data_IF_161336038331
#
_entry.id   IF_161336038331
#
_cell.length_a   1.000
_cell.length_b   1.000
_cell.length_c   1.000
_cell.angle_alpha   90.00
_cell.angle_beta   90.00
_cell.angle_gamma   90.00
#
_symmetry.space_group_name_H-M   'P 1'
#
loop_
_entity.id
_entity.type
_entity.pdbx_description
1 polymer ?
#
# COMPACT_ATOMS: atom_id res chain seq x y z
N UNK A 1 3.14 -4.44 -3.02
CA UNK A 1 2.76 -5.57 -2.45
C UNK A 1 1.18 -5.38 -2.09
N UNK A 2 0.47 -6.67 -1.93
CA UNK A 2 -0.68 -6.47 -1.15
C UNK A 2 -0.78 -7.28 0.14
N UNK A 3 -0.99 -6.28 1.64
CA UNK A 3 -1.15 -7.30 2.55
C UNK A 3 -2.67 -7.04 3.37
N UNK A 4 -2.52 -8.54 4.17
CA UNK A 4 -3.84 -7.21 5.16
C UNK A 4 -3.03 -7.02 6.65
N UNK A 5 -1.97 -6.69 6.49
CA UNK A 5 -1.66 -5.99 8.12
C UNK A 5 -1.79 -4.44 8.22
N UNK A 6 -1.35 -3.91 8.91
CA UNK A 6 -1.63 -2.74 9.41
C UNK A 6 -0.60 -1.81 8.47
N UNK A 7 -0.56 -0.46 8.13
CA UNK A 7 -0.04 0.26 7.76
C UNK A 7 1.12 0.36 8.00
N UNK A 8 1.83 0.18 9.30
CA UNK A 8 3.25 0.62 9.91
C UNK A 8 3.62 -0.84 9.14
N UNK A 9 3.13 -2.32 9.86
CA UNK A 9 3.90 -3.32 9.52
C UNK A 9 3.95 -3.92 8.31
N UNK A 10 2.93 -3.39 7.21
CA UNK A 10 3.09 -3.27 5.70
C UNK A 10 4.51 -2.46 5.12
N UNK A 11 4.80 -1.19 5.69
CA UNK A 11 5.62 -0.72 5.33
C UNK A 11 6.90 -1.06 5.81
N UNK A 12 7.36 -1.59 7.30
CA UNK A 12 8.44 -2.14 7.45
C UNK A 12 8.79 -3.41 7.13
N UNK A 13 7.78 -4.21 6.56
CA UNK A 13 8.19 -5.34 5.52
C UNK A 13 8.31 -5.12 4.37
N UNK A 14 7.65 -3.79 3.15
CA UNK A 14 8.32 -3.75 2.37
C UNK A 14 9.76 -2.76 2.07
N UNK A 15 10.20 -1.85 3.01
CA UNK A 15 11.58 -1.79 3.39
C UNK A 15 12.14 -2.99 3.22
N UNK A 16 11.78 -3.86 4.27
CA UNK A 16 13.18 -5.00 4.42
C UNK A 16 13.22 -5.57 3.41
N UNK A 17 12.85 -5.86 2.75
CA UNK A 17 12.64 -6.89 1.57
C UNK A 17 12.73 -6.15 0.43
N UNK A 18 12.79 -4.65 0.25
CA UNK A 18 13.40 -3.81 -0.55
C UNK A 18 12.44 -3.73 -1.99
N UNK A 19 10.89 -3.76 -1.68
CA UNK A 19 9.93 -3.58 -2.50
C UNK A 19 9.73 -1.74 -2.31
N UNK A 20 10.30 -1.13 -1.14
CA UNK A 20 9.86 -0.36 -0.90
C UNK A 20 11.83 0.52 -0.94
N UNK A 21 11.89 1.53 -1.68
CA UNK A 21 12.97 2.02 -2.11
C UNK A 21 13.57 3.58 -1.74
N UNK A 22 12.10 4.19 -1.75
CA UNK A 22 12.34 5.65 -1.14
C UNK A 22 11.57 5.91 -0.09
N UNK A 23 11.89 7.04 0.87
CA UNK A 23 11.39 7.80 2.36
C UNK A 23 10.25 7.61 2.16
N UNK A 24 9.37 8.14 1.06
CA UNK A 24 7.80 8.34 1.13
C UNK A 24 7.19 7.24 0.51
N UNK A 25 7.17 6.04 0.70
CA UNK A 25 6.32 5.29 0.05
C UNK A 25 4.49 5.25 -0.46
N UNK A 26 4.11 5.41 -1.76
CA UNK A 26 2.45 5.43 -1.80
C UNK A 26 1.99 4.16 -0.92
N UNK A 27 1.67 4.29 0.38
CA UNK A 27 0.94 3.07 0.60
C UNK A 27 -1.21 3.80 0.80
N UNK A 28 -1.62 3.09 -0.35
CA UNK A 28 -2.80 2.90 -0.44
C UNK A 28 -3.94 2.01 0.52
N UNK A 29 -5.05 2.31 1.04
CA UNK A 29 -5.85 1.07 1.61
C UNK A 29 -6.75 0.35 0.46
N UNK A 30 -7.34 -0.79 0.32
CA UNK A 30 -8.14 -1.28 0.03
C UNK A 30 -9.48 -0.68 -1.16
N UNK A 31 -9.86 0.31 -0.26
CA UNK A 31 -10.77 1.35 -0.64
C UNK A 31 -10.70 2.38 -1.59
N UNK A 32 -9.24 3.17 -1.00
CA UNK A 32 -8.60 3.98 -2.38
C UNK A 32 -8.10 3.29 -3.21
N UNK A 33 -7.80 1.96 -3.26
CA UNK A 33 -7.13 1.72 -4.85
C UNK A 33 -8.27 1.07 -5.60
N UNK A 34 -9.68 1.44 -4.86
CA UNK A 34 -11.29 0.99 -5.88
C UNK A 34 -11.42 1.92 -6.08
N UNK A 35 -11.12 3.14 -5.62
CA UNK A 35 -11.16 4.60 -6.17
C UNK A 35 -10.65 4.77 -7.95
N UNK A 36 -9.34 4.06 -7.87
CA UNK A 36 -8.54 4.32 -9.12
C UNK A 36 -8.87 3.61 -10.27
N UNK A 37 -8.73 4.42 -10.88
CA UNK A 37 -9.05 3.69 -12.94
C UNK A 37 -7.82 2.63 -12.67
N UNK A 38 -8.14 1.42 -13.70
CA UNK A 38 -7.23 0.76 -14.10
C UNK A 38 -5.45 1.64 -14.41
N UNK A 39 -5.69 2.47 -15.77
CA UNK A 39 -4.51 2.93 -16.02
C UNK A 39 -4.22 4.14 -14.62
N UNK A 40 -4.44 4.52 -13.77
CA UNK A 40 -4.35 5.02 -12.47
C UNK A 40 -3.03 4.06 -11.72
N UNK A 41 -3.65 2.63 -11.79
CA UNK A 41 -3.37 1.69 -10.84
C UNK A 41 -1.65 1.41 -11.69
N UNK A 42 -1.95 1.34 -13.28
CA UNK A 42 -0.78 1.00 -13.72
C UNK A 42 0.49 2.23 -13.45
N UNK A 43 -0.04 3.29 -13.94
CA UNK A 43 1.23 3.92 -13.37
C UNK A 43 1.62 4.20 -11.58
N UNK A 44 0.94 3.79 -11.09
CA UNK A 44 1.25 3.25 -9.66
C UNK A 44 1.75 1.75 -9.07
N UNK A 45 1.38 0.95 -10.45
CA UNK A 45 2.10 -0.55 -10.02
C UNK A 45 3.47 -0.43 -9.39
N UNK A 46 4.91 0.36 -9.81
CA UNK A 46 6.04 0.51 -9.65
C UNK A 46 6.65 0.53 -8.21
N UNK A 47 5.37 1.06 -7.04
CA UNK A 47 5.77 1.90 -5.99
C UNK A 47 4.62 1.37 -4.99
N UNK A 48 3.38 0.80 -5.70
CA UNK A 48 2.03 0.83 -5.19
C UNK A 48 1.95 -0.24 -3.83
N UNK A 49 2.00 -0.29 -2.96
CA UNK A 49 1.60 -0.66 -1.66
C UNK A 49 -0.14 -0.76 -0.99
N UNK A 50 -0.59 -1.67 -1.29
CA UNK A 50 -2.04 -2.12 -0.91
C UNK A 50 -2.32 -2.70 0.51
N UNK A 51 -2.77 -1.82 1.53
CA UNK A 51 -2.92 -2.35 3.36
C UNK A 51 -4.96 -2.39 3.22
N UNK A 52 -4.66 -3.55 4.12
CA UNK A 52 -6.56 -3.27 4.64
C UNK A 52 -6.71 -2.13 4.98
N UNK A 53 -8.17 -1.87 4.87
CA UNK A 53 -8.46 -0.57 5.54
C UNK A 53 -8.68 -0.92 6.66
N UNK A 54 -7.53 -0.39 7.62
CA UNK A 54 -7.91 -0.42 9.41
C UNK A 54 -9.32 0.42 9.61
N UNK A 55 -10.15 -0.73 10.62
CA UNK A 55 -11.15 -0.69 11.06
C UNK A 55 -10.50 -0.08 12.08
N UNK A 56 -10.30 1.30 12.56
CA UNK A 56 -10.40 1.87 14.20
C UNK A 56 -11.66 1.04 14.78
N UNK A 57 -10.57 0.09 15.20
CA UNK A 57 -12.05 -0.33 16.62
C UNK A 57 -12.53 0.53 17.35
N UNK A 58 -13.72 0.92 17.47
CA UNK A 58 -14.51 1.32 18.79
C UNK A 58 -15.39 0.42 18.84
#
# INVERSE_FOLDING_TARGET
MITGDSKDTAQAIAREVGIIRGENPKVITSSELGELSDDQVKELLPEIMCCRQGFAYR
#
